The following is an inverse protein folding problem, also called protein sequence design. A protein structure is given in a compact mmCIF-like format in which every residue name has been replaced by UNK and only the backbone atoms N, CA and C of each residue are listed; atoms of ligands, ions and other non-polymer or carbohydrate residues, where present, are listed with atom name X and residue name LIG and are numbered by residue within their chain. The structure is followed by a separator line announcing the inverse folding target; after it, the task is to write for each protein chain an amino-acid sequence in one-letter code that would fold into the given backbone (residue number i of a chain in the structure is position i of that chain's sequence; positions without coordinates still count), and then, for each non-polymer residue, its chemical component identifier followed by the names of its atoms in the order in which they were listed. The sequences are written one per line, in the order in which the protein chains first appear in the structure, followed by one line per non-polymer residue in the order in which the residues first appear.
data_IF_996720920344
#
_entry.id   IF_996720920344
#
_cell.length_a   1.000
_cell.length_b   1.000
_cell.length_c   1.000
_cell.angle_alpha   90.00
_cell.angle_beta   90.00
_cell.angle_gamma   90.00
#
_symmetry.space_group_name_H-M   'P 1'
#
loop_
_entity.id
_entity.type
_entity.pdbx_description
1 polymer ?
#
# COMPACT_ATOMS: atom_id res chain seq x y z
N UNK A 1 3.94 -13.59 15.05
CA UNK A 1 3.04 -13.33 14.48
C UNK A 1 2.80 -12.30 13.44
N UNK A 2 2.55 -12.17 11.85
CA UNK A 2 3.18 -11.50 11.10
C UNK A 2 2.12 -10.35 11.11
N UNK A 3 2.25 -9.03 11.24
CA UNK A 3 0.99 -8.24 11.24
C UNK A 3 0.22 -8.26 9.63
N UNK A 4 -0.89 -7.71 9.89
CA UNK A 4 -1.66 -8.12 8.76
C UNK A 4 -1.35 -6.98 7.92
N UNK A 5 -1.51 -7.08 6.52
CA UNK A 5 -0.76 -5.78 5.45
C UNK A 5 -1.75 -4.59 6.23
N UNK A 6 -2.88 -4.06 5.89
CA UNK A 6 -3.68 -2.92 6.13
C UNK A 6 -3.90 -2.40 7.61
N UNK A 7 -3.13 -3.25 8.63
CA UNK A 7 -2.82 -2.77 9.64
C UNK A 7 -1.56 -1.93 9.79
N UNK A 8 -0.76 -2.41 8.93
CA UNK A 8 1.00 -1.97 8.52
C UNK A 8 0.53 -0.22 7.46
N UNK A 9 -0.15 -0.47 6.78
CA UNK A 9 -0.68 0.83 6.01
C UNK A 9 -1.46 1.59 6.54
N UNK A 10 -2.40 1.33 7.85
CA UNK A 10 -3.24 2.42 8.58
C UNK A 10 -1.89 2.79 8.76
N UNK A 11 -1.32 1.97 10.10
CA UNK A 11 -0.58 3.10 10.55
C UNK A 11 0.28 3.91 10.16
N UNK A 12 1.18 3.07 9.16
CA UNK A 12 1.91 4.33 8.11
C UNK A 12 1.29 5.26 7.68
N UNK A 13 0.06 5.80 7.80
CA UNK A 13 -0.17 6.77 6.81
C UNK A 13 -0.48 6.86 5.64
N UNK A 14 0.97 6.59 4.66
CA UNK A 14 1.47 6.62 3.25
C UNK A 14 1.72 5.24 2.78
N UNK A 15 1.26 5.04 2.03
CA UNK A 15 1.74 3.50 0.76
C UNK A 15 2.52 4.04 -0.07
N UNK A 16 3.94 4.17 -0.28
CA UNK A 16 5.00 4.25 -1.65
C UNK A 16 4.39 3.56 -2.70
N UNK A 17 3.90 3.90 -3.94
CA UNK A 17 3.87 3.24 -5.23
C UNK A 17 4.80 3.75 -6.19
N UNK A 18 5.83 2.33 -6.22
CA UNK A 18 7.06 2.23 -7.18
C UNK A 18 6.73 2.18 -8.29
N UNK A 19 7.10 2.73 -9.46
CA UNK A 19 6.59 2.89 -10.83
C UNK A 19 8.37 3.03 -11.37
N UNK A 20 8.83 2.00 -11.64
CA UNK A 20 10.64 2.30 -11.60
C UNK A 20 10.66 2.15 -13.37
N UNK A 21 11.97 2.38 -13.79
CA UNK A 21 12.20 2.39 -15.17
C UNK A 21 12.66 0.45 -15.22
N UNK A 22 13.57 -0.16 -14.25
CA UNK A 22 13.72 -1.64 -14.17
C UNK A 22 13.64 -2.46 -12.86
N UNK A 23 13.86 -3.77 -12.34
CA UNK A 23 13.95 -4.05 -11.35
C UNK A 23 14.67 -3.74 -10.38
N UNK A 24 16.14 -3.44 -10.93
CA UNK A 24 17.09 -2.56 -9.62
C UNK A 24 16.89 -1.48 -9.52
N UNK A 25 16.21 -0.86 -9.98
CA UNK A 25 16.15 0.76 -9.61
C UNK A 25 14.77 0.50 -8.68
N UNK A 26 13.88 -0.50 -8.82
CA UNK A 26 12.90 -0.80 -7.68
C UNK A 26 12.85 -1.85 -6.19
N UNK A 27 14.19 -2.60 -6.94
CA UNK A 27 15.33 -2.71 -5.46
C UNK A 27 15.90 -1.77 -4.77
N UNK A 28 16.54 -0.74 -5.37
CA UNK A 28 17.07 0.23 -4.24
C UNK A 28 16.33 1.26 -3.87
N UNK A 29 15.15 1.80 -4.49
CA UNK A 29 14.42 2.50 -3.83
C UNK A 29 13.26 1.92 -2.98
N UNK A 30 13.07 1.26 -3.18
CA UNK A 30 12.81 -0.07 -2.15
C UNK A 30 13.40 -0.16 -0.84
N UNK A 31 14.41 -0.40 -1.11
CA UNK A 31 15.68 -0.57 0.26
C UNK A 31 15.64 1.18 1.11
N UNK A 32 15.94 1.77 -0.01
CA UNK A 32 15.38 3.33 0.72
C UNK A 32 14.59 3.62 1.67
N UNK A 33 13.08 3.52 1.07
CA UNK A 33 12.16 3.32 1.69
C UNK A 33 11.97 2.41 3.33
N UNK A 34 12.63 1.83 3.35
CA UNK A 34 13.01 0.57 4.40
C UNK A 34 13.47 1.59 5.11
N UNK A 35 15.18 1.61 5.19
CA UNK A 35 16.05 2.17 5.67
C UNK A 35 15.02 3.73 6.47
N UNK A 36 14.73 4.40 5.78
CA UNK A 36 14.10 5.41 6.30
C UNK A 36 12.88 5.39 7.37
N UNK A 37 12.18 4.00 7.56
CA UNK A 37 11.19 3.77 8.60
C UNK A 37 10.04 3.02 7.99
N UNK A 38 9.51 3.22 6.69
CA UNK A 38 8.70 2.25 5.88
C UNK A 38 8.81 1.49 6.15
N UNK A 39 7.51 0.27 5.98
CA UNK A 39 6.81 -1.27 6.28
C UNK A 39 6.54 -1.20 4.96
N UNK A 40 5.35 -0.76 4.72
CA UNK A 40 4.49 -1.20 3.53
C UNK A 40 5.06 -0.53 2.36
N UNK A 41 5.19 -0.87 0.92
CA UNK A 41 5.72 -0.52 -0.35
C UNK A 41 4.92 -1.52 -1.30
N UNK A 42 4.11 -0.50 -2.12
CA UNK A 42 3.39 -0.94 -3.27
C UNK A 42 4.94 -1.21 -4.80
N UNK A 43 5.11 -2.40 -5.37
CA UNK A 43 5.93 -2.21 -6.83
C UNK A 43 4.92 -2.44 -7.70
N UNK A 44 4.51 -2.13 -8.70
CA UNK A 44 3.72 -2.00 -9.87
C UNK A 44 3.95 -2.84 -11.25
N UNK A 45 3.13 -3.50 -11.52
CA UNK A 45 3.41 -4.63 -12.57
C UNK A 45 3.75 -3.84 -13.80
N UNK A 46 3.61 -2.40 -13.78
CA UNK A 46 4.37 -1.86 -14.92
C UNK A 46 5.78 -1.72 -14.56
N UNK A 47 6.39 -1.99 -13.77
CA UNK A 47 8.14 -1.44 -13.74
C UNK A 47 8.54 -3.28 -14.57
N UNK A 48 9.25 -3.37 -15.37
CA UNK A 48 9.95 -4.22 -16.15
C UNK A 48 10.49 -4.79 -15.20
N UNK A 49 10.24 -6.46 -15.38
CA UNK A 49 11.17 -7.25 -14.43
C UNK A 49 10.40 -7.24 -12.50
N UNK A 50 8.93 -6.76 -12.89
CA UNK A 50 8.79 -6.61 -11.01
C UNK A 50 8.65 -7.63 -10.37
N UNK A 51 8.41 -8.66 -11.22
CA UNK A 51 8.45 -10.27 -10.53
C UNK A 51 9.49 -10.45 -9.93
N UNK A 52 10.97 -10.52 -10.17
CA UNK A 52 12.11 -10.25 -9.71
C UNK A 52 12.30 -9.16 -8.50
N UNK A 53 11.80 -8.17 -8.49
CA UNK A 53 11.65 -7.00 -7.87
C UNK A 53 11.62 -8.05 -6.29
N UNK A 54 10.18 -7.90 -6.85
CA UNK A 54 9.18 -8.41 -5.50
C UNK A 54 10.26 -9.69 -4.80
N UNK A 55 10.52 -10.74 -5.67
CA UNK A 55 11.00 -11.71 -5.15
C UNK A 55 12.72 -11.08 -4.22
N UNK A 56 12.94 -10.28 -4.31
CA UNK A 56 14.62 -9.53 -3.62
C UNK A 56 14.04 -8.52 -2.73
N UNK A 57 13.35 -8.26 -2.42
CA UNK A 57 12.31 -7.30 -1.98
C UNK A 57 11.67 -7.92 -0.36
N UNK A 58 11.04 -9.05 -1.30
CA UNK A 58 10.07 -9.64 -0.14
C UNK A 58 10.77 -9.75 1.31
N UNK A 59 12.03 -10.74 1.13
CA UNK A 59 12.66 -10.62 2.34
C UNK A 59 13.08 -10.10 3.41
N UNK A 60 13.51 -8.54 2.91
CA UNK A 60 14.30 -7.50 3.61
C UNK A 60 13.11 -7.01 4.65
N UNK A 61 14.10 -6.30 6.17
CA UNK A 61 13.42 -5.90 6.81
C UNK A 61 13.52 -4.50 6.81
N UNK A 62 12.68 -3.77 7.71
CA UNK A 62 12.39 -2.33 7.73
C UNK A 62 13.93 -2.32 8.64
N UNK A 63 13.65 -0.44 9.21
CA UNK A 63 14.65 0.48 9.72
C UNK A 63 14.71 -0.62 11.39
N UNK A 64 13.37 -1.09 11.89
CA UNK A 64 13.42 -2.18 13.19
C UNK A 64 13.80 -3.24 12.91
N UNK A 65 13.88 -4.22 12.16
CA UNK A 65 14.28 -5.46 11.82
C UNK A 65 12.98 -6.25 11.94
N UNK A 66 11.96 -5.38 11.33
CA UNK A 66 10.12 -5.76 10.98
C UNK A 66 10.61 -6.79 9.66
N UNK A 67 9.57 -7.60 9.53
CA UNK A 67 9.47 -8.07 7.97
C UNK A 67 9.16 -6.91 7.03
N UNK A 68 9.81 -6.39 6.14
CA UNK A 68 9.00 -5.38 4.78
C UNK A 68 7.31 -6.30 4.23
N UNK A 69 6.20 -5.01 3.99
CA UNK A 69 5.76 -5.96 3.24
C UNK A 69 5.18 -5.26 2.00
N UNK A 70 5.88 -5.63 1.05
CA UNK A 70 5.83 -6.01 -0.37
C UNK A 70 4.36 -6.14 -0.47
N UNK A 71 3.95 -4.63 -1.40
CA UNK A 71 2.67 -5.34 -2.06
C UNK A 71 2.86 -5.11 -3.99
N UNK A 72 2.11 -5.59 -4.52
CA UNK A 72 1.86 -5.16 -5.69
C UNK A 72 0.80 -4.73 -6.22
N UNK A 73 0.98 -3.38 -6.88
CA UNK A 73 0.54 -2.90 -7.66
C UNK A 73 0.04 -2.74 -9.12
N UNK A 74 -1.29 -2.54 -9.58
CA UNK A 74 -1.59 -2.41 -10.93
C UNK A 74 -1.79 -4.05 -11.22
N UNK A 75 -2.12 -4.47 -10.61
CA UNK A 75 -2.57 -6.19 -10.56
C UNK A 75 -4.09 -6.12 -11.38
N UNK A 76 -4.56 -6.96 -12.38
CA UNK A 76 -5.68 -6.13 -13.35
C UNK A 76 -6.35 -8.20 -13.87
N UNK A 77 -5.46 -9.16 -13.59
CA UNK A 77 -5.44 -10.22 -14.10
C UNK A 77 -5.13 -11.54 -12.80
N UNK A 78 -5.70 -12.58 -13.42
CA UNK A 78 -5.02 -13.61 -12.41
C UNK A 78 -3.47 -14.51 -12.48
N UNK A 79 -3.45 -14.32 -14.38
CA UNK A 79 -1.70 -15.14 -14.12
C UNK A 79 -1.02 -13.55 -12.83
N UNK A 80 -1.22 -12.48 -13.64
CA UNK A 80 -0.28 -11.76 -12.83
C UNK A 80 -0.24 -12.04 -10.91
N UNK A 81 -1.81 -11.76 -10.88
CA UNK A 81 -1.85 -12.40 -8.74
C UNK A 81 -1.37 -13.54 -8.76
N UNK A 82 -1.34 -14.08 -9.36
CA UNK A 82 -0.51 -15.56 -8.89
C UNK A 82 0.82 -15.17 -9.03
N UNK A 83 1.67 -14.88 -10.28
CA UNK A 83 2.96 -14.58 -10.12
C UNK A 83 3.54 -13.32 -9.16
N UNK A 84 2.34 -12.85 -8.80
CA UNK A 84 2.91 -11.87 -7.46
C UNK A 84 3.01 -12.18 -6.39
N UNK A 85 2.34 -13.35 -5.87
CA UNK A 85 1.89 -14.32 -4.47
C UNK A 85 3.11 -15.55 -5.00
N UNK A 86 3.39 -16.05 -5.93
CA UNK A 86 4.39 -16.63 -6.12
C UNK A 86 5.78 -16.23 -5.68
N UNK A 87 5.71 -15.07 -6.13
CA UNK A 87 7.11 -14.19 -5.86
C UNK A 87 7.24 -13.39 -4.34
N UNK A 88 6.55 -13.89 -3.90
CA UNK A 88 6.56 -13.33 -1.96
C UNK A 88 5.73 -11.51 -1.96
N UNK A 89 4.69 -11.39 -2.81
CA UNK A 89 3.93 -10.39 -2.23
C UNK A 89 3.06 -10.55 -1.05
N UNK A 90 3.05 -9.84 0.25
CA UNK A 90 2.25 -9.76 0.90
C UNK A 90 0.70 -9.19 0.86
N UNK A 91 0.61 -8.81 -0.36
CA UNK A 91 -0.85 -7.61 -0.68
C UNK A 91 -0.94 -7.60 -1.88
N UNK A 92 -2.04 -7.45 -2.76
CA UNK A 92 -2.51 -7.32 -4.24
C UNK A 92 -3.00 -5.93 -4.24
N UNK A 93 -2.73 -4.90 -5.26
CA UNK A 93 -3.50 -4.18 -5.46
C UNK A 93 -4.14 -3.92 -6.75
N UNK A 94 -5.36 -3.83 -7.62
CA UNK A 94 -5.84 -3.40 -8.75
C UNK A 94 -6.40 -1.64 -8.87
N UNK A 95 -6.06 -1.03 -10.33
CA UNK A 95 -6.40 0.32 -10.20
C UNK A 95 -8.14 0.68 -10.13
N UNK A 96 -8.49 -0.39 -10.63
CA UNK A 96 -10.45 -0.66 -10.95
C UNK A 96 -10.56 -2.12 -10.69
N UNK A 97 -12.15 -1.98 -10.62
CA UNK A 97 -12.45 -3.81 -10.07
C UNK A 97 -12.01 -4.54 -10.87
N UNK A 98 -11.48 -6.05 -10.41
CA UNK A 98 -10.71 -6.78 -10.94
C UNK A 98 -11.16 -8.40 -10.24
N UNK A 99 -12.76 -8.85 -10.33
CA UNK A 99 -13.12 -9.81 -10.12
C UNK A 99 -12.09 -11.21 -10.32
N UNK A 100 -11.18 -11.28 -11.42
CA UNK A 100 -10.44 -12.13 -11.54
C UNK A 100 -9.24 -12.44 -10.33
N UNK A 101 -8.82 -11.33 -10.63
CA UNK A 101 -7.77 -11.02 -8.94
C UNK A 101 -8.22 -11.46 -7.62
N UNK A 102 -9.47 -10.89 -7.47
CA UNK A 102 -10.24 -11.21 -6.38
C UNK A 102 -10.18 -12.21 -5.84
N UNK A 103 -10.51 -13.36 -6.88
CA UNK A 103 -10.91 -14.47 -6.66
C UNK A 103 -9.08 -15.29 -6.53
N UNK A 104 -8.28 -15.02 -7.14
CA UNK A 104 -7.28 -15.45 -6.87
C UNK A 104 -6.75 -14.80 -5.20
N UNK A 105 -6.46 -14.25 -4.40
CA UNK A 105 -6.62 -13.40 -3.44
C UNK A 105 -7.48 -14.11 -2.52
N UNK A 106 -8.67 -14.29 -2.78
CA UNK A 106 -9.35 -15.38 -1.71
C UNK A 106 -8.71 -16.86 -1.42
N UNK A 107 -8.57 -17.33 -2.89
CA UNK A 107 -8.16 -18.75 -2.84
C UNK A 107 -6.38 -19.15 -2.24
N UNK A 108 -6.22 -17.82 -1.98
CA UNK A 108 -4.77 -17.66 -1.66
C UNK A 108 -4.26 -17.18 -0.16
N UNK A 109 -5.69 -17.01 0.20
CA UNK A 109 -5.73 -15.62 1.78
C UNK A 109 -4.83 -14.89 1.91
N UNK A 110 -4.96 -14.39 0.42
CA UNK A 110 -4.10 -12.64 0.07
C UNK A 110 -4.77 -11.65 0.63
N UNK A 111 -4.08 -10.53 1.41
CA UNK A 111 -4.53 -9.07 1.03
C UNK A 111 -4.98 -8.37 -0.07
N UNK A 112 -6.48 -8.00 -0.59
CA UNK A 112 -6.51 -7.32 -1.18
C UNK A 112 -7.11 -6.48 -1.58
N UNK A 113 -6.76 -5.40 -2.16
CA UNK A 113 -6.94 -3.88 -2.31
C UNK A 113 -7.39 -3.41 -3.53
N UNK A 114 -8.77 -3.55 -3.64
CA UNK A 114 -9.43 -3.42 -4.96
C UNK A 114 -9.46 -1.73 -5.24
N UNK A 115 -9.48 -1.57 -6.40
CA UNK A 115 -9.52 -0.20 -7.06
C UNK A 115 -10.84 -0.05 -7.49
N UNK A 116 -11.80 1.70 -7.46
CA UNK A 116 -12.50 2.13 -8.04
C UNK A 116 -12.68 3.35 -7.55
N UNK A 117 -13.42 4.06 -8.55
CA UNK A 117 -14.09 5.10 -8.20
C UNK A 117 -15.30 5.68 -7.50
N UNK A 118 -16.16 4.97 -7.67
CA UNK A 118 -17.98 5.28 -7.61
C UNK A 118 -18.04 4.80 -6.47
N UNK A 119 -19.23 5.13 -6.22
CA UNK A 119 -19.55 4.79 -4.40
C UNK A 119 -20.01 3.24 -3.96
N UNK A 120 -20.51 2.75 -5.75
CA UNK A 120 -20.52 1.13 -5.77
C UNK A 120 -19.61 0.17 -5.68
N UNK A 121 -18.37 0.35 -6.26
CA UNK A 121 -17.29 -0.06 -6.22
C UNK A 121 -16.47 -0.22 -4.90
N UNK A 122 -16.58 1.44 -4.37
CA UNK A 122 -15.94 1.52 -3.03
C UNK A 122 -16.43 0.64 -2.55
N UNK A 123 -17.55 0.52 -1.68
CA UNK A 123 -18.92 -0.45 -1.29
C UNK A 123 -18.32 -1.67 -1.39
N UNK A 124 -18.23 -2.65 -2.49
CA UNK A 124 -17.98 -3.61 -3.42
C UNK A 124 -16.48 -4.12 -2.42
N UNK A 125 -15.58 -3.15 -3.34
CA UNK A 125 -14.06 -3.68 -3.00
C UNK A 125 -14.01 -3.80 -1.31
N UNK A 126 -14.74 -3.17 -0.71
CA UNK A 126 -14.39 -2.55 1.60
C UNK A 126 -14.90 -4.36 1.78
N UNK A 127 -16.29 -4.60 1.37
CA UNK A 127 -17.12 -5.59 1.82
C UNK A 127 -16.31 -7.10 1.33
N UNK A 128 -15.79 -6.95 0.10
CA UNK A 128 -14.59 -8.15 -0.41
C UNK A 128 -13.58 -8.65 0.03
N UNK A 129 -12.87 -7.56 0.72
CA UNK A 129 -10.91 -7.40 0.96
C UNK A 129 -10.87 -6.45 2.05
N UNK A 130 -12.12 -5.55 2.87
CA UNK A 130 -11.62 -4.91 3.84
C UNK A 130 -11.32 -3.60 3.66
N UNK A 131 -10.87 -3.33 2.26
CA UNK A 131 -10.12 -1.81 1.81
C UNK A 131 -10.49 -1.82 0.65
N UNK A 132 -9.99 -0.60 0.28
CA UNK A 132 -10.60 0.10 -1.28
C UNK A 132 -9.43 1.48 -1.48
N UNK A 133 -8.93 0.95 -2.41
CA UNK A 133 -7.90 2.43 -3.67
C UNK A 133 -9.16 3.14 -4.18
N UNK A 134 -9.35 4.47 -3.66
CA UNK A 134 -9.79 5.31 -4.75
C UNK A 134 -8.47 6.06 -5.95
N UNK A 135 -9.09 5.47 -7.00
CA UNK A 135 -8.08 6.05 -7.97
C UNK A 135 -9.06 5.81 -9.46
N UNK A 136 -8.56 7.10 -9.85
CA UNK A 136 -7.43 8.52 -9.69
C UNK A 136 -7.92 9.44 -8.58
N UNK A 137 -7.00 9.55 -7.28
CA UNK A 137 -7.51 10.38 -6.37
C UNK A 137 -7.98 11.93 -6.92
N UNK A 138 -7.03 12.52 -7.45
CA UNK A 138 -7.02 13.44 -7.50
C UNK A 138 -8.52 14.55 -8.04
N UNK A 139 -8.77 13.67 -8.86
CA UNK A 139 -10.38 13.97 -9.58
C UNK A 139 -11.24 14.35 -8.84
N UNK A 140 -11.57 13.54 -8.21
CA UNK A 140 -12.16 13.43 -6.30
C UNK A 140 -11.96 14.86 -5.73
N UNK A 141 -10.89 14.75 -4.87
CA UNK A 141 -10.28 15.42 -4.05
C UNK A 141 -10.39 15.07 -2.98
N UNK A 142 -9.60 15.22 -1.64
CA UNK A 142 -10.10 15.26 -0.46
C UNK A 142 -11.93 15.45 0.12
N UNK A 143 -12.65 15.98 -0.88
CA UNK A 143 -14.36 16.27 -0.51
C UNK A 143 -14.80 15.32 -1.17
N UNK A 144 -14.06 14.11 -2.04
CA UNK A 144 -14.88 13.24 -2.65
C UNK A 144 -14.51 12.14 -1.49
N UNK A 145 -13.67 12.11 -0.95
CA UNK A 145 -12.94 11.40 0.56
C UNK A 145 -14.49 11.10 1.48
N UNK A 146 -14.70 12.28 2.10
CA UNK A 146 -15.60 13.14 3.21
C UNK A 146 -16.83 12.21 2.55
N UNK A 147 -17.35 12.83 1.27
CA UNK A 147 -18.69 12.02 1.18
C UNK A 147 -18.68 10.63 0.93
N UNK A 148 -17.73 9.56 0.56
CA UNK A 148 -17.77 8.51 0.54
C UNK A 148 -17.80 7.77 2.07
N UNK A 149 -17.32 8.79 2.76
CA UNK A 149 -16.88 8.55 4.63
C UNK A 149 -18.14 8.94 5.21
N UNK A 150 -19.22 9.46 4.40
CA UNK A 150 -20.38 9.78 5.44
C UNK A 150 -21.38 8.64 5.29
N UNK A 151 -21.04 8.00 4.01
CA UNK A 151 -21.99 6.66 3.60
C UNK A 151 -21.24 4.93 3.81
N UNK A 152 -20.06 5.17 4.26
CA UNK A 152 -19.14 4.15 4.70
C UNK A 152 -17.86 3.81 5.55
N UNK A 153 -18.57 5.02 6.89
CA UNK A 153 -17.95 5.34 8.50
C UNK A 153 -16.75 4.32 8.37
N UNK A 154 -17.00 3.20 7.96
CA UNK A 154 -15.88 2.28 8.92
C UNK A 154 -14.73 1.97 7.66
N UNK A 155 -15.05 2.29 6.36
CA UNK A 155 -14.42 1.78 5.45
C UNK A 155 -13.10 2.37 5.28
N UNK A 156 -12.00 1.24 5.43
CA UNK A 156 -10.36 1.79 4.59
C UNK A 156 -9.98 1.64 3.56
N UNK A 157 -10.17 3.01 3.03
CA UNK A 157 -10.11 4.22 1.99
C UNK A 157 -8.62 4.48 1.98
N UNK A 158 -8.02 4.21 0.74
CA UNK A 158 -6.76 4.40 0.36
C UNK A 158 -6.60 5.28 -1.08
N UNK A 159 -6.95 6.53 -1.08
CA UNK A 159 -7.25 7.82 -2.12
C UNK A 159 -5.20 7.63 -2.79
N UNK A 160 -5.38 7.10 -3.96
CA UNK A 160 -3.79 7.26 -4.93
C UNK A 160 -3.75 8.03 -6.06
N UNK A 161 -2.84 8.25 -6.65
CA UNK A 161 -2.60 9.50 -7.96
C UNK A 161 -2.98 10.77 -8.13
N UNK A 162 -2.16 11.71 -8.44
CA UNK A 162 -2.01 12.81 -8.27
C UNK A 162 -2.15 13.23 -7.05
N UNK A 163 -1.27 12.97 -6.19
CA UNK A 163 -1.67 13.41 -4.91
C UNK A 163 0.10 13.48 -4.11
N UNK A 164 -0.10 14.80 -4.32
CA UNK A 164 1.41 15.20 -3.77
C UNK A 164 1.97 15.19 -2.10
N UNK A 165 3.18 15.00 -1.57
CA UNK A 165 3.52 14.47 -0.18
C UNK A 165 2.89 15.35 0.96
N UNK A 166 2.63 16.79 0.42
CA UNK A 166 2.49 18.43 1.40
C UNK A 166 0.93 18.27 1.56
N UNK A 167 0.23 17.50 0.61
CA UNK A 167 -0.94 17.08 0.76
C UNK A 167 -1.83 16.20 1.68
N UNK A 168 -0.85 14.83 1.69
CA UNK A 168 -1.07 14.24 2.96
C UNK A 168 -2.03 14.35 3.82
N UNK A 169 -1.86 15.53 4.27
CA UNK A 169 -2.91 15.40 5.92
C UNK A 169 -3.95 16.06 5.71
N UNK A 170 -4.38 16.60 4.15
CA UNK A 170 -5.53 16.95 4.14
C UNK A 170 -6.76 15.80 4.01
N UNK A 171 -5.82 14.60 2.67
CA UNK A 171 -6.76 13.57 2.76
C UNK A 171 -7.11 12.59 3.95
N UNK A 172 -5.85 12.22 5.18
CA UNK A 172 -5.99 11.75 6.13
C UNK A 172 -6.86 12.83 7.16
N UNK A 173 -7.13 13.69 7.31
CA UNK A 173 -8.36 14.61 7.64
C UNK A 173 -9.79 14.85 6.90
N UNK A 174 -9.50 14.19 5.57
CA UNK A 174 -10.88 13.59 4.83
C UNK A 174 -11.75 11.99 5.23
N UNK A 175 -10.89 11.82 6.08
CA UNK A 175 -10.93 10.36 6.53
C UNK A 175 -10.59 9.06 6.01
N UNK A 176 -9.33 9.06 4.94
CA UNK A 176 -8.54 8.20 4.42
C UNK A 176 -7.48 7.58 5.57
N UNK A 177 -7.59 6.28 5.44
CA UNK A 177 -7.26 5.64 5.95
C UNK A 177 -5.47 5.43 6.16
N UNK A 178 -4.97 5.55 4.95
CA UNK A 178 -3.66 5.77 4.46
C UNK A 178 -4.02 6.68 2.88
N UNK A 179 -2.62 7.20 2.34
CA UNK A 179 -2.76 7.49 1.07
C UNK A 179 -1.17 7.37 0.09
N UNK A 180 -1.56 6.75 -0.89
CA UNK A 180 -1.03 6.17 -2.15
C UNK A 180 -0.44 7.10 -2.55
N UNK A 181 1.10 7.14 -2.47
CA UNK A 181 2.20 8.61 -3.16
C UNK A 181 2.90 7.60 -4.43
N UNK A 182 2.63 8.00 -5.82
CA UNK A 182 3.36 7.38 -6.95
C UNK A 182 4.79 7.99 -7.45
N UNK A 183 5.22 9.44 -6.96
CA UNK A 183 5.93 10.64 -7.28
C UNK A 183 5.93 11.87 -5.94
N UNK A 184 7.09 12.25 -6.13
CA UNK A 184 7.63 13.83 -5.37
C UNK A 184 7.74 13.21 -3.94
N UNK A 185 8.72 11.69 -3.45
CA UNK A 185 8.54 11.65 -2.13
C UNK A 185 10.10 12.44 -2.42
N UNK A 186 10.31 12.38 -1.27
CA UNK A 186 11.99 12.95 -1.01
C UNK A 186 12.52 12.11 -1.32
N UNK A 187 13.94 12.44 -1.89
CA UNK A 187 14.63 11.53 -2.48
C UNK A 187 16.19 11.88 -1.58
N UNK A 188 16.25 12.78 -0.47
CA UNK A 188 17.15 12.74 0.91
C UNK A 188 16.88 11.77 1.90
N UNK A 189 17.20 10.94 2.25
CA UNK A 189 16.90 9.89 3.38
C UNK A 189 16.01 10.40 4.44
N UNK A 190 17.05 11.92 4.98
CA UNK A 190 16.42 12.67 6.06
C UNK A 190 15.36 12.55 6.41
N UNK A 191 14.84 13.87 5.06
CA UNK A 191 13.72 14.03 4.80
C UNK A 191 12.65 13.10 4.82
N UNK A 192 12.97 11.65 4.27
CA UNK A 192 12.15 10.97 4.13
C UNK A 192 11.97 10.00 5.34
N UNK A 193 13.00 9.91 5.86
CA UNK A 193 12.50 9.32 7.58
C UNK A 193 12.15 10.19 8.63
N UNK A 194 11.82 11.63 8.26
CA UNK A 194 11.03 12.26 8.73
C UNK A 194 9.54 12.49 8.50
N UNK A 195 8.91 12.53 7.63
CA UNK A 195 7.88 12.38 6.44
C UNK A 195 7.01 11.25 6.94
N UNK A 196 7.81 9.83 7.08
CA UNK A 196 7.20 8.72 7.43
C UNK A 196 7.48 8.74 9.05
N UNK A 197 8.02 9.28 10.15
CA UNK A 197 8.12 9.28 11.57
C UNK A 197 6.97 10.35 11.86
N UNK A 198 6.76 11.59 11.41
CA UNK A 198 5.51 13.04 11.09
C UNK A 198 4.41 12.13 11.12
N UNK A 199 3.97 11.07 10.65
CA UNK A 199 2.63 10.53 9.26
C UNK A 199 2.59 9.59 10.24
N UNK A 200 3.35 8.75 10.98
CA UNK A 200 3.44 7.44 11.82
C UNK A 200 2.77 7.48 12.63
N UNK A 201 1.57 6.32 13.09
CA UNK A 201 0.75 6.26 14.37
C UNK A 201 1.35 5.22 15.05
N UNK A 202 0.90 4.77 16.50
CA UNK A 202 1.85 3.83 16.85
C UNK A 202 0.30 2.63 16.08
N UNK A 203 1.20 1.84 16.19
CA UNK A 203 0.94 0.59 15.75
C UNK A 203 0.36 -0.64 17.10
N UNK A 204 -0.97 -1.24 17.57
CA UNK A 204 -1.50 -2.01 18.57
C UNK A 204 -0.12 -2.85 18.90
N UNK A 205 -0.38 -2.66 20.06
CA UNK A 205 1.44 -3.62 20.37
C UNK A 205 1.18 -5.10 20.01
N UNK A 206 0.53 -5.58 19.36
CA UNK A 206 0.93 -6.75 18.60
C UNK A 206 1.91 -6.87 17.33
N UNK A 207 2.54 -5.92 17.01
CA UNK A 207 3.39 -5.14 15.74
C UNK A 207 4.40 -5.30 16.81
N UNK A 208 4.85 -4.87 17.85
CA UNK A 208 6.18 -5.11 18.62
C UNK A 208 6.98 -6.35 18.36
N UNK A 209 8.02 -6.42 17.55
CA UNK A 209 9.07 -7.76 17.85
C UNK A 209 8.85 -8.47 19.25
N UNK A 210 9.12 -9.47 19.66
CA UNK A 210 8.81 -10.39 20.65
C UNK A 210 10.35 -9.56 21.25
N UNK A 211 10.23 -9.59 22.33
CA UNK A 211 11.63 -9.36 23.28
C UNK A 211 12.61 -10.42 23.46
N UNK A 212 13.72 -10.48 23.01
CA UNK A 212 14.85 -11.57 23.22
C UNK A 212 14.41 -12.22 24.69
N UNK A 213 13.81 -13.57 24.89
CA UNK A 213 13.81 -14.07 26.23
C UNK A 213 15.48 -14.17 26.75
N UNK A 214 15.41 -13.98 27.66
CA UNK A 214 16.89 -13.93 29.11
C UNK A 214 16.85 -15.28 29.35
#
# INVERSE_FOLDING_TARGET
MSCHPYTAITAQRLLPVLRNADADEAVRHTAALLAAGCRAVELTTSTPGWAGAVARTAPLTDARGRSALIGVGTVTTAPAARTALDAGAAFLISPYPAPEVREVARERGAAFIEGGFTPGEIASAVRSGGAAKVFPAHVGGPRFIRSLKAVLPDALIIPTGGIEPGEVRDWLAAGAAAVGIGSGLPADPGELAALFADLAQPCCGDCAAPEPRA
#
